data_IF_835532452839
#
_entry.id   IF_835532452839
#
_cell.length_a   1.000
_cell.length_b   1.000
_cell.length_c   1.000
_cell.angle_alpha   90.00
_cell.angle_beta   90.00
_cell.angle_gamma   90.00
#
_symmetry.space_group_name_H-M   'P 1'
#
loop_
_entity.id
_entity.type
_entity.pdbx_description
1 polymer ?
#
# COMPACT_ATOMS: atom_id res chain seq x y z
N UNK A 1 8.88 7.31 22.72
CA UNK A 1 7.87 7.48 21.90
C UNK A 1 7.97 6.21 21.00
N UNK A 2 6.63 5.54 20.50
CA UNK A 2 6.71 4.28 19.48
C UNK A 2 6.96 4.85 17.81
N UNK A 3 8.16 3.75 17.30
CA UNK A 3 8.32 4.53 16.10
C UNK A 3 7.28 3.73 15.00
N UNK A 4 7.40 4.65 13.74
CA UNK A 4 6.43 3.70 12.94
C UNK A 4 7.51 2.75 12.40
N UNK A 5 6.36 1.85 11.39
CA UNK A 5 7.45 0.83 10.90
C UNK A 5 6.53 0.54 9.45
N UNK A 6 7.50 -0.15 8.34
CA UNK A 6 7.02 -0.61 7.06
C UNK A 6 7.15 -2.16 7.44
N UNK A 7 5.84 -2.92 7.06
CA UNK A 7 5.45 -3.83 6.90
C UNK A 7 5.43 -4.26 4.90
N UNK A 8 6.10 -5.27 4.82
CA UNK A 8 5.84 -5.67 3.70
C UNK A 8 5.00 -7.18 3.22
N UNK A 9 4.07 -7.27 2.32
CA UNK A 9 3.00 -8.46 2.33
C UNK A 9 2.95 -8.55 0.79
N UNK A 10 3.55 -10.03 0.54
CA UNK A 10 3.20 -10.53 -0.76
C UNK A 10 1.86 -11.36 -0.83
N UNK A 11 1.55 -10.73 -1.86
CA UNK A 11 0.28 -11.75 -1.88
C UNK A 11 0.13 -12.50 -3.48
N UNK A 12 -0.32 -13.28 -3.61
CA UNK A 12 -0.36 -14.39 -5.05
C UNK A 12 -1.82 -13.72 -5.61
N UNK A 13 -1.65 -13.05 -6.47
CA UNK A 13 -3.16 -12.69 -7.29
C UNK A 13 -3.65 -13.48 -8.51
N UNK A 14 -4.60 -14.41 -8.39
CA UNK A 14 -5.76 -15.05 -9.18
C UNK A 14 -5.85 -14.47 -10.33
N UNK A 15 -5.93 -13.25 -9.99
CA UNK A 15 -7.04 -12.43 -11.16
C UNK A 15 -5.61 -12.08 -11.94
N UNK A 16 -4.56 -11.67 -11.85
CA UNK A 16 -3.29 -11.44 -12.87
C UNK A 16 -2.54 -12.44 -12.84
N UNK A 17 -2.67 -13.90 -13.16
CA UNK A 17 -2.53 -15.38 -13.69
C UNK A 17 -2.55 -15.28 -14.56
N UNK A 18 -2.03 -15.54 -15.64
CA UNK A 18 -1.55 -15.63 -17.15
C UNK A 18 -1.91 -14.37 -17.77
N UNK A 19 -1.98 -13.03 -17.90
CA UNK A 19 -2.34 -11.93 -18.28
C UNK A 19 -1.64 -11.55 -19.58
N UNK A 20 -1.89 -11.17 -20.24
CA UNK A 20 -1.38 -11.07 -21.98
C UNK A 20 0.50 -10.32 -21.25
N UNK A 21 0.50 -9.67 -20.60
CA UNK A 21 1.97 -9.04 -20.78
C UNK A 21 2.88 -10.10 -19.99
N UNK A 22 2.45 -11.36 -19.22
CA UNK A 22 3.49 -12.65 -18.59
C UNK A 22 4.14 -11.48 -17.09
N UNK A 23 3.18 -10.39 -16.73
CA UNK A 23 4.10 -9.56 -15.68
C UNK A 23 3.76 -10.77 -14.52
N UNK A 24 4.30 -11.21 -13.32
CA UNK A 24 4.34 -11.47 -12.17
C UNK A 24 3.02 -11.66 -11.99
N UNK A 25 2.73 -12.60 -11.15
CA UNK A 25 1.21 -12.32 -10.47
C UNK A 25 1.54 -12.57 -8.88
N UNK A 26 2.83 -12.72 -8.23
CA UNK A 26 2.64 -12.21 -6.94
C UNK A 26 3.60 -11.14 -7.07
N UNK A 27 2.89 -10.06 -6.16
CA UNK A 27 2.71 -8.88 -6.02
C UNK A 27 2.76 -8.24 -4.53
N UNK A 28 3.94 -7.23 -4.32
CA UNK A 28 4.39 -6.25 -2.94
C UNK A 28 3.40 -5.57 -3.01
N UNK A 29 2.86 -5.18 -1.28
CA UNK A 29 2.45 -4.49 -0.72
C UNK A 29 3.25 -3.76 0.48
N UNK A 30 3.67 -2.78 0.18
CA UNK A 30 4.14 -2.17 1.56
C UNK A 30 3.38 -1.53 1.98
N UNK A 31 3.26 -1.43 4.08
CA UNK A 31 2.67 -0.99 4.64
C UNK A 31 3.11 -0.03 5.57
N UNK A 32 2.85 1.30 5.68
CA UNK A 32 3.10 1.98 6.59
C UNK A 32 2.05 1.84 8.06
N UNK A 33 2.75 1.67 8.99
CA UNK A 33 1.89 1.32 10.57
C UNK A 33 2.48 2.18 10.70
N UNK A 34 1.41 3.33 11.83
CA UNK A 34 1.63 3.98 12.41
C UNK A 34 2.38 4.44 13.82
N UNK A 35 2.97 5.16 13.95
CA UNK A 35 3.04 5.30 15.50
C UNK A 35 2.50 4.77 16.51
N UNK A 36 2.81 3.77 17.37
CA UNK A 36 2.13 3.14 18.55
C UNK A 36 1.07 2.22 18.12
N UNK A 37 0.98 2.00 16.50
CA UNK A 37 0.32 0.48 16.07
C UNK A 37 0.01 -0.66 17.01
N UNK A 38 1.31 -1.47 17.94
CA UNK A 38 1.31 -2.10 18.56
C UNK A 38 1.39 -1.92 20.02
N UNK A 39 1.12 -0.70 20.71
CA UNK A 39 1.11 -0.65 21.67
C UNK A 39 -0.20 -1.02 22.43
N UNK A 40 -1.82 -1.23 21.57
CA UNK A 40 -2.68 -1.91 21.81
C UNK A 40 -3.55 -2.53 20.96
N UNK A 41 -3.82 -3.58 21.18
CA UNK A 41 -4.28 -4.27 20.36
C UNK A 41 -6.42 -3.81 20.05
N UNK A 42 -6.56 -3.05 20.58
CA UNK A 42 -7.97 -2.85 20.02
C UNK A 42 -8.21 -1.55 19.45
N UNK A 43 -7.11 -0.67 19.28
CA UNK A 43 -7.35 0.35 18.32
C UNK A 43 -6.93 0.11 16.97
N UNK A 44 -8.16 0.60 15.73
CA UNK A 44 -7.92 0.33 14.44
C UNK A 44 -8.06 1.29 13.93
N UNK A 45 -7.45 1.14 12.51
CA UNK A 45 -6.83 2.65 11.85
C UNK A 45 -7.67 2.54 10.47
N UNK A 46 -7.83 3.83 10.25
CA UNK A 46 -8.56 4.24 8.65
C UNK A 46 -7.12 3.79 7.63
N UNK A 47 -7.55 3.43 7.09
CA UNK A 47 -6.47 2.99 5.72
C UNK A 47 -6.81 3.84 4.53
N UNK A 48 -5.44 3.93 4.46
CA UNK A 48 -5.32 5.11 3.04
C UNK A 48 -4.61 4.43 1.55
N UNK A 49 -4.86 4.21 0.23
CA UNK A 49 -4.73 3.13 -0.08
C UNK A 49 -3.66 4.19 -1.70
N UNK A 50 -2.36 4.23 -1.49
CA UNK A 50 -1.20 5.38 -2.09
C UNK A 50 -1.33 4.46 -3.34
N UNK A 51 -1.43 4.96 -4.35
CA UNK A 51 -1.20 4.34 -6.18
C UNK A 51 -0.55 5.10 -6.62
N UNK A 52 0.49 4.12 -6.78
CA UNK A 52 1.54 4.85 -8.06
C UNK A 52 1.27 5.50 -9.27
N UNK A 53 1.74 6.74 -9.24
CA UNK A 53 1.78 7.25 -11.32
C UNK A 53 2.42 6.22 -11.94
N UNK A 54 2.30 6.25 -13.06
CA UNK A 54 3.11 5.34 -14.32
C UNK A 54 4.66 5.80 -13.83
N UNK A 55 5.72 4.95 -14.24
CA UNK A 55 7.06 4.90 -13.89
C UNK A 55 7.32 5.39 -12.64
N UNK A 56 6.66 4.83 -11.83
CA UNK A 56 6.90 4.74 -10.55
C UNK A 56 6.30 3.19 -9.72
N UNK A 57 6.58 3.16 -8.75
CA UNK A 57 6.67 1.65 -7.24
C UNK A 57 6.31 2.60 -6.21
N UNK A 58 5.86 1.53 -4.96
CA UNK A 58 5.94 1.70 -3.54
C UNK A 58 7.81 2.41 -3.12
N UNK A 59 8.40 1.38 -4.28
CA UNK A 59 9.86 1.89 -3.72
C UNK A 59 10.21 3.41 -3.34
N UNK A 60 10.01 4.40 -4.80
CA UNK A 60 10.34 5.69 -5.00
C UNK A 60 9.28 6.25 -3.76
N UNK A 61 7.70 6.29 -3.28
CA UNK A 61 7.28 6.86 -1.76
C UNK A 61 8.36 6.07 -0.44
N UNK A 62 9.15 5.18 -0.59
CA UNK A 62 10.20 4.67 0.58
C UNK A 62 11.19 5.39 0.55
N UNK A 63 11.66 5.38 -0.77
CA UNK A 63 13.53 5.73 -1.39
C UNK A 63 13.35 6.86 -0.47
N UNK A 64 14.86 7.44 -0.38
CA UNK A 64 15.43 8.21 0.58
C UNK A 64 14.80 9.51 -0.97
N UNK A 65 14.58 10.55 -0.61
CA UNK A 65 14.77 11.72 -0.95
C UNK A 65 15.28 13.01 -0.85
N UNK A 66 16.18 13.26 -1.98
CA UNK A 66 17.47 14.50 -1.55
C UNK A 66 16.98 15.78 -0.82
N UNK A 67 16.33 16.61 -1.06
CA UNK A 67 15.50 17.70 -0.69
C UNK A 67 14.44 17.71 0.14
N UNK A 68 14.07 16.99 0.16
CA UNK A 68 12.13 16.53 0.87
C UNK A 68 12.35 15.17 1.56
N UNK A 69 11.27 15.33 2.25
CA UNK A 69 10.97 14.17 2.57
C UNK A 69 10.34 12.71 1.93
N UNK A 70 10.85 11.63 2.23
CA UNK A 70 9.64 10.75 1.73
C UNK A 70 8.47 10.54 2.13
N UNK A 71 7.75 9.05 1.87
CA UNK A 71 6.41 9.06 2.62
C UNK A 71 6.46 8.87 3.97
N UNK A 72 7.13 7.75 4.59
CA UNK A 72 7.43 7.31 6.01
C UNK A 72 7.50 8.58 6.76
N UNK A 73 8.87 9.57 6.53
CA UNK A 73 8.78 10.76 7.20
C UNK A 73 7.77 11.76 7.29
N UNK A 74 7.34 11.95 6.17
CA UNK A 74 6.22 13.27 6.21
C UNK A 74 5.01 12.54 6.97
N UNK A 75 4.65 11.27 6.77
CA UNK A 75 3.43 10.41 7.51
C UNK A 75 3.74 10.98 9.24
N UNK A 76 5.43 10.62 9.46
CA UNK A 76 5.23 10.34 11.02
C UNK A 76 5.25 12.12 11.03
N UNK A 77 5.44 13.09 10.42
CA UNK A 77 5.85 14.49 11.13
C UNK A 77 4.06 14.92 11.15
N UNK A 78 3.66 14.34 10.19
CA UNK A 78 1.88 14.88 10.20
C UNK A 78 1.24 14.24 11.69
N UNK A 79 1.28 13.44 11.76
CA UNK A 79 1.00 12.70 13.10
C UNK A 79 1.32 13.12 14.23
N UNK A 80 2.57 13.13 14.35
CA UNK A 80 3.24 14.07 15.70
C UNK A 80 2.71 15.34 15.94
N UNK A 81 2.78 15.94 14.89
CA UNK A 81 2.14 17.43 14.92
C UNK A 81 0.78 17.53 14.95
N UNK A 82 -0.23 16.32 15.17
CA UNK A 82 -1.87 16.18 15.19
C UNK A 82 -2.20 17.10 14.03
N UNK A 83 -1.57 16.79 12.73
CA UNK A 83 -2.29 17.25 11.69
C UNK A 83 -2.65 16.25 10.96
N UNK A 84 -2.38 15.26 11.33
CA UNK A 84 -3.50 13.95 10.54
C UNK A 84 -3.16 13.20 11.46
N UNK A 85 -4.73 12.14 11.79
CA UNK A 85 -4.50 11.05 12.61
C UNK A 85 -3.91 10.27 12.47
N UNK A 86 -3.60 8.94 12.86
CA UNK A 86 -2.62 8.03 13.37
C UNK A 86 -3.70 7.39 12.34
N UNK A 87 -3.23 6.76 10.70
CA UNK A 87 -3.49 5.86 9.70
C UNK A 87 -2.69 4.59 8.70
N UNK A 88 -3.37 3.53 8.80
CA UNK A 88 -2.65 3.01 7.82
C UNK A 88 -2.36 3.52 6.78
N UNK A 89 -0.75 3.15 6.02
CA UNK A 89 -1.00 3.80 4.16
C UNK A 89 -0.81 2.23 3.71
N UNK A 90 -1.48 1.98 2.39
CA UNK A 90 -1.02 0.98 1.57
C UNK A 90 -0.27 1.32 0.58
N UNK A 91 0.93 1.08 0.55
CA UNK A 91 1.30 1.15 -1.39
C UNK A 91 1.67 0.24 -1.95
N UNK A 92 0.21 -0.63 -2.92
CA UNK A 92 0.68 -1.63 -3.31
C UNK A 92 1.51 -1.74 -4.69
N UNK A 93 1.87 -2.71 -5.15
CA UNK A 93 2.88 -2.53 -6.61
C UNK A 93 1.95 -3.28 -7.60
N UNK A 94 1.85 -1.94 -8.13
CA UNK A 94 1.02 -2.08 -9.63
C UNK A 94 1.77 -1.98 -11.09
N UNK A 95 3.57 -2.29 -10.63
CA UNK A 95 4.01 -2.26 -12.05
C UNK A 95 3.63 -3.06 -12.53
N UNK A 96 3.42 -2.51 -14.16
CA UNK A 96 3.47 -3.96 -15.16
C UNK A 96 4.57 -3.26 -16.58
N UNK A 97 5.12 -4.31 -17.53
CA UNK A 97 6.03 -4.07 -18.49
C UNK A 97 5.35 -2.71 -19.23
N UNK A 98 4.75 -2.02 -18.98
CA UNK A 98 3.96 -0.69 -19.62
C UNK A 98 4.73 0.64 -18.34
N UNK A 99 5.15 0.10 -17.68
CA UNK A 99 5.29 1.16 -16.55
C UNK A 99 4.13 1.40 -15.92
N UNK A 100 3.13 0.79 -15.75
CA UNK A 100 1.98 0.99 -14.42
C UNK A 100 0.77 0.36 -15.03
N UNK A 101 -0.48 -0.16 -14.25
CA UNK A 101 -1.50 -0.98 -14.61
C UNK A 101 -2.96 0.12 -14.61
N UNK A 102 -2.80 1.53 -14.77
CA UNK A 102 -3.90 2.41 -14.59
C UNK A 102 -4.59 2.11 -13.85
N UNK A 103 -4.87 0.78 -12.79
CA UNK A 103 -5.93 0.51 -11.86
C UNK A 103 -7.18 0.37 -12.04
N UNK A 104 -7.24 -0.38 -13.73
CA UNK A 104 -8.36 -0.71 -14.34
C UNK A 104 -8.39 -2.18 -14.92
N UNK A 105 -9.58 -2.89 -14.96
CA UNK A 105 -9.44 -4.04 -15.47
C UNK A 105 -9.34 -4.22 -17.51
N UNK A 106 -8.40 -4.34 -17.69
CA UNK A 106 -8.67 -4.43 -19.19
C UNK A 106 -8.04 -5.74 -19.82
N UNK A 107 -7.61 -6.03 -21.13
CA UNK A 107 -6.45 -6.78 -21.71
C UNK A 107 -5.59 -7.24 -21.15
N UNK A 108 -4.48 -6.36 -19.69
CA UNK A 108 -3.36 -6.76 -19.35
C UNK A 108 -3.11 -7.03 -18.18
N UNK A 109 -4.57 -7.56 -17.76
CA UNK A 109 -5.02 -7.43 -16.22
C UNK A 109 -6.17 -6.99 -15.34
N UNK A 110 -6.67 -7.44 -14.51
CA UNK A 110 -7.80 -7.45 -14.33
C UNK A 110 -7.39 -6.54 -12.79
N UNK A 111 -6.71 -5.38 -12.94
CA UNK A 111 -5.91 -4.30 -11.77
C UNK A 111 -6.76 -3.98 -10.75
N UNK A 112 -8.10 -3.52 -11.31
CA UNK A 112 -8.97 -3.58 -10.60
C UNK A 112 -9.41 -3.56 -9.83
N UNK A 113 -9.86 -4.93 -9.96
CA UNK A 113 -10.56 -5.89 -9.77
C UNK A 113 -9.47 -6.67 -8.21
N UNK A 114 -8.00 -7.13 -8.60
CA UNK A 114 -6.87 -7.36 -7.67
C UNK A 114 -7.11 -6.08 -6.92
N UNK A 115 -7.17 -4.99 -7.10
CA UNK A 115 -7.31 -3.92 -5.59
C UNK A 115 -8.12 -4.00 -4.76
N UNK A 116 -9.41 -4.41 -5.49
CA UNK A 116 -10.78 -4.51 -4.70
C UNK A 116 -11.17 -5.38 -4.28
N UNK A 117 -10.45 -6.92 -4.87
CA UNK A 117 -10.89 -7.68 -3.91
C UNK A 117 -9.77 -8.71 -3.59
N UNK A 118 -8.69 -8.50 -3.65
CA UNK A 118 -7.92 -9.34 -2.97
C UNK A 118 -6.78 -8.52 -2.76
N UNK A 119 -6.47 -7.32 -2.44
CA UNK A 119 -5.39 -6.27 -1.98
C UNK A 119 -6.23 -5.70 -0.66
N UNK A 120 -7.28 -5.13 -0.86
CA UNK A 120 -7.92 -4.45 0.26
C UNK A 120 -8.56 -5.75 1.13
N UNK A 121 -9.32 -6.72 0.84
CA UNK A 121 -9.56 -7.74 2.10
C UNK A 121 -8.35 -8.70 2.44
N UNK A 122 -7.06 -8.66 1.82
CA UNK A 122 -5.91 -9.24 2.44
C UNK A 122 -5.10 -7.90 3.44
N UNK A 123 -5.18 -6.82 3.18
CA UNK A 123 -5.05 -5.74 4.15
C UNK A 123 -6.22 -5.81 5.20
N UNK A 124 -7.00 -5.70 5.25
CA UNK A 124 -8.16 -5.79 6.29
C UNK A 124 -8.19 -7.42 7.39
N UNK A 125 -7.51 -8.23 6.74
CA UNK A 125 -7.54 -9.37 7.29
C UNK A 125 -6.16 -9.85 7.90
N UNK A 126 -5.11 -8.79 7.43
CA UNK A 126 -3.63 -8.76 8.06
C UNK A 126 -3.56 -7.41 9.12
N UNK A 127 -4.26 -6.64 9.20
CA UNK A 127 -3.98 -5.53 9.82
C UNK A 127 -5.01 -4.92 10.57
N UNK A 128 -5.15 -4.08 11.27
CA UNK A 128 -5.97 -3.36 12.30
C UNK A 128 -6.98 -1.99 11.83
N UNK A 129 -7.10 -2.72 10.30
CA UNK A 129 -8.14 -1.86 10.13
C UNK A 129 -9.70 -1.44 10.52
N UNK A 130 -10.07 -0.01 10.09
CA UNK A 130 -11.61 0.07 10.32
C UNK A 130 -11.78 -0.71 8.86
N UNK A 131 -12.54 -1.77 8.85
CA UNK A 131 -12.99 -2.67 7.02
C UNK A 131 -14.61 -2.31 7.10
N UNK A 132 -15.13 -2.04 8.57
CA UNK A 132 -16.93 -1.02 8.00
C UNK A 132 -16.62 0.15 7.24
N UNK A 133 -16.68 -0.04 5.47
CA UNK A 133 -16.96 1.28 4.99
C UNK A 133 -18.23 1.12 3.89
#
# INVERSE_FOLDING_TARGET
>A
MADSRIEYLTLESALLQHNRLGDPAVRELAVYLPPGYDETTAQRYPTLYMLSSHGRTSHYYLGWQQWDENMPQRLDRLIHNSKMPPVIVVMPDFWTRLGGSQFLDSAIGNYASHLTQEVVPAVDARFRTLANR
#
